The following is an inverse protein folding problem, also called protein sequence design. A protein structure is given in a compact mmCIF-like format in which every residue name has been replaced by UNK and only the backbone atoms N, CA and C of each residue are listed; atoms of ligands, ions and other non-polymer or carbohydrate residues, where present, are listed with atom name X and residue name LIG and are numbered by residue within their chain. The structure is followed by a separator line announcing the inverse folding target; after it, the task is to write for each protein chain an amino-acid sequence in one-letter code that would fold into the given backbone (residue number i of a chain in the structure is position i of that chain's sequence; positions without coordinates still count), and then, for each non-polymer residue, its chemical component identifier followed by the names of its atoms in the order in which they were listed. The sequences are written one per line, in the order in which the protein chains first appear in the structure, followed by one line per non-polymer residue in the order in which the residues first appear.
data_IF_566956987911
#
_entry.id   IF_566956987911
#
_cell.length_a   1.000
_cell.length_b   1.000
_cell.length_c   1.000
_cell.angle_alpha   90.00
_cell.angle_beta   90.00
_cell.angle_gamma   90.00
#
_symmetry.space_group_name_H-M   'P 1'
#
loop_
_entity.id
_entity.type
_entity.pdbx_description
1 polymer ?
#
# COMPACT_ATOMS: atom_id res chain seq x y z
N UNK A 1 10.45 14.12 4.66
CA UNK A 1 10.22 14.21 5.86
C UNK A 1 10.04 13.18 6.44
N UNK A 2 10.67 12.98 8.09
CA UNK A 2 11.06 12.07 9.17
C UNK A 2 10.22 11.08 9.75
N UNK A 3 10.04 10.10 10.11
CA UNK A 3 8.92 9.31 10.66
C UNK A 3 8.40 10.33 11.85
N UNK A 4 9.05 10.90 12.54
CA UNK A 4 8.09 12.49 13.51
C UNK A 4 7.49 12.89 13.01
N UNK A 5 7.87 13.89 11.31
CA UNK A 5 7.74 14.93 11.14
C UNK A 5 5.88 14.29 10.27
N UNK A 6 6.15 13.19 9.81
CA UNK A 6 4.96 12.49 9.37
C UNK A 6 3.65 12.34 10.49
N UNK A 7 4.17 11.72 12.04
CA UNK A 7 3.86 11.10 12.98
C UNK A 7 3.20 12.48 13.15
N UNK A 8 3.44 13.79 13.57
CA UNK A 8 2.88 15.26 14.01
C UNK A 8 1.88 15.37 12.50
N UNK A 9 2.18 15.33 11.50
CA UNK A 9 1.12 15.44 10.77
C UNK A 9 0.17 14.91 10.66
N UNK A 10 0.10 13.74 10.84
CA UNK A 10 -0.93 12.92 11.20
C UNK A 10 -1.92 13.20 12.26
N UNK A 11 -1.11 13.79 13.05
CA UNK A 11 -2.46 14.14 14.41
C UNK A 11 -3.05 13.17 14.60
N UNK A 12 -4.49 13.25 15.21
CA UNK A 12 -5.61 12.64 15.26
C UNK A 12 -6.46 12.23 14.43
N UNK A 13 -6.10 12.38 12.91
CA UNK A 13 -6.92 12.42 12.29
C UNK A 13 -7.54 11.08 11.58
N UNK A 14 -7.15 9.97 12.15
CA UNK A 14 -7.57 8.65 12.03
C UNK A 14 -6.68 8.00 13.52
N UNK A 15 -8.05 8.10 14.31
CA UNK A 15 -7.80 7.46 15.55
C UNK A 15 -8.25 5.89 15.32
N UNK A 16 -7.39 4.78 15.54
CA UNK A 16 -7.49 3.73 14.95
C UNK A 16 -8.36 2.89 16.33
N UNK A 17 -9.19 2.60 16.32
CA UNK A 17 -9.38 1.50 17.70
C UNK A 17 -9.23 0.05 17.62
N UNK A 18 -9.72 -0.35 18.99
CA UNK A 18 -9.26 -2.11 19.11
C UNK A 18 -10.88 -2.33 18.78
N UNK A 19 -11.27 -3.46 18.39
CA UNK A 19 -12.06 -4.62 18.45
C UNK A 19 -11.86 -5.54 18.98
N UNK A 20 -12.87 -5.66 20.16
CA UNK A 20 -12.54 -7.25 21.17
C UNK A 20 -12.55 -8.07 20.65
N UNK A 21 -11.38 -9.38 20.70
CA UNK A 21 -11.63 -10.43 20.10
C UNK A 21 -11.11 -10.16 18.74
N UNK A 22 -10.69 -9.18 18.11
CA UNK A 22 -9.98 -8.99 16.63
C UNK A 22 -8.81 -8.33 16.70
N UNK A 23 -7.45 -9.29 16.03
CA UNK A 23 -6.36 -8.97 15.98
C UNK A 23 -6.29 -8.30 14.60
N UNK A 24 -6.01 -6.92 14.72
CA UNK A 24 -5.17 -6.29 13.31
C UNK A 24 -4.15 -6.51 12.52
N UNK A 25 -4.17 -7.77 11.31
CA UNK A 25 -3.32 -8.28 10.75
C UNK A 25 -2.88 -7.33 10.01
N UNK A 26 -3.66 -6.49 9.04
CA UNK A 26 -3.42 -5.86 8.33
C UNK A 26 -4.91 -4.77 7.32
N UNK A 27 -4.66 -4.36 6.48
CA UNK A 27 -5.69 -3.84 5.93
C UNK A 27 -6.66 -4.88 4.71
N UNK A 28 -7.45 -4.36 4.14
CA UNK A 28 -8.52 -5.56 3.19
C UNK A 28 -7.47 -5.98 2.02
N UNK A 29 -6.63 -5.09 1.29
CA UNK A 29 -5.61 -5.73 0.52
C UNK A 29 -4.75 -6.63 1.12
N UNK A 30 -4.24 -6.91 2.45
CA UNK A 30 -3.32 -7.80 3.12
C UNK A 30 -4.11 -8.91 3.45
N UNK A 31 -5.48 -8.83 3.93
CA UNK A 31 -6.59 -9.67 3.56
C UNK A 31 -6.77 -10.78 2.75
N UNK A 32 -6.70 -10.03 1.55
CA UNK A 32 -6.97 -10.32 0.17
C UNK A 32 -6.12 -11.41 -0.61
N UNK A 33 -4.60 -10.99 -0.32
CA UNK A 33 -3.77 -11.23 -0.23
C UNK A 33 -3.15 -12.68 0.53
N UNK A 34 -3.74 -13.09 1.60
CA UNK A 34 -3.80 -13.93 2.90
C UNK A 34 -4.65 -14.54 2.59
N UNK A 35 -5.60 -14.94 1.74
CA UNK A 35 -6.73 -15.74 1.68
C UNK A 35 -6.51 -16.21 -0.38
N UNK A 36 -5.76 -15.33 -1.00
CA UNK A 36 -5.10 -15.60 -1.76
C UNK A 36 -6.18 -15.47 -2.86
N UNK A 37 -7.06 -14.39 -3.09
CA UNK A 37 -8.09 -14.27 -3.82
C UNK A 37 -7.67 -13.78 -5.31
N UNK A 38 -6.28 -13.69 -5.41
CA UNK A 38 -6.22 -13.77 -6.88
C UNK A 38 -6.45 -12.30 -7.04
N UNK A 39 -6.50 -11.51 -6.81
CA UNK A 39 -7.25 -9.90 -7.39
C UNK A 39 -7.59 -8.81 -5.91
N UNK A 40 -7.08 -7.64 -5.76
CA UNK A 40 -7.42 -6.48 -5.16
C UNK A 40 -7.51 -5.22 -5.74
N UNK A 41 -7.86 -4.38 -5.03
CA UNK A 41 -8.80 -2.95 -5.28
C UNK A 41 -7.40 -1.87 -5.67
N UNK A 42 -6.11 -2.58 -6.08
CA UNK A 42 -4.54 -1.57 -5.91
C UNK A 42 -4.99 -0.93 -7.34
N UNK A 43 -5.98 -1.05 -8.22
CA UNK A 43 -5.92 -0.13 -9.35
C UNK A 43 -6.80 0.93 -9.54
N UNK A 44 -8.11 0.97 -8.36
CA UNK A 44 -8.60 1.26 -8.32
C UNK A 44 -8.83 2.79 -6.65
N UNK A 45 -7.68 2.17 -6.12
CA UNK A 45 -7.03 3.13 -4.93
C UNK A 45 -5.81 3.44 -5.09
N UNK A 46 -4.56 2.89 -5.39
CA UNK A 46 -3.31 3.91 -5.38
C UNK A 46 -3.08 4.33 -7.13
N UNK A 47 -4.04 3.26 -7.75
CA UNK A 47 -3.83 3.84 -9.38
C UNK A 47 -5.12 4.83 -9.51
N UNK A 48 -5.65 4.86 -8.54
CA UNK A 48 -6.38 6.77 -8.66
C UNK A 48 -5.40 8.00 -8.76
N UNK A 49 -4.64 7.87 -7.31
CA UNK A 49 -3.50 8.73 -7.11
C UNK A 49 -2.63 8.82 -8.56
N UNK A 50 -2.27 7.16 -8.78
CA UNK A 50 -0.54 7.65 -9.95
C UNK A 50 -1.82 8.31 -11.29
N UNK A 51 -3.24 7.94 -11.73
CA UNK A 51 -4.24 8.58 -12.39
C UNK A 51 -3.77 9.98 -12.43
N UNK A 52 -4.24 10.51 -11.18
CA UNK A 52 -4.66 12.59 -10.85
C UNK A 52 -3.03 12.63 -11.04
N UNK A 53 -2.33 12.12 -10.33
CA UNK A 53 -0.97 12.83 -10.33
C UNK A 53 -0.03 13.20 -12.02
N UNK A 54 -0.76 11.75 -12.93
CA UNK A 54 -0.50 12.03 -14.27
C UNK A 54 -1.17 12.86 -15.01
N UNK A 55 -2.73 13.36 -14.55
CA UNK A 55 -3.00 14.40 -15.30
C UNK A 55 -2.89 15.75 -14.96
N UNK A 56 -2.23 16.06 -14.01
CA UNK A 56 -1.45 17.15 -13.22
C UNK A 56 -0.05 17.16 -13.45
N UNK A 57 0.33 16.40 -14.22
CA UNK A 57 2.00 16.47 -14.41
C UNK A 57 2.58 16.48 -13.06
N UNK A 58 1.89 15.71 -12.16
CA UNK A 58 2.44 15.57 -10.94
C UNK A 58 3.44 14.40 -10.64
N UNK A 59 4.51 13.49 -10.28
CA UNK A 59 5.05 12.44 -10.60
C UNK A 59 4.83 11.66 -9.41
N UNK A 60 3.84 10.38 -9.68
CA UNK A 60 3.43 9.84 -8.33
C UNK A 60 4.70 8.37 -8.36
N UNK A 61 5.64 8.44 -8.06
CA UNK A 61 6.86 7.14 -8.33
C UNK A 61 7.07 5.89 -7.31
N UNK A 62 6.24 6.37 -5.93
CA UNK A 62 6.04 5.67 -5.03
C UNK A 62 5.12 4.87 -5.22
N UNK A 63 3.75 5.37 -5.75
CA UNK A 63 2.24 5.01 -5.99
C UNK A 63 2.25 4.10 -7.22
N UNK A 64 3.23 4.34 -7.92
CA UNK A 64 3.36 3.61 -9.57
C UNK A 64 3.65 2.14 -8.82
N UNK A 65 4.86 2.19 -8.50
CA UNK A 65 5.96 0.83 -7.86
C UNK A 65 4.80 -0.03 -7.12
N UNK A 66 4.00 0.45 -6.15
CA UNK A 66 3.26 -0.45 -5.06
C UNK A 66 2.15 -0.92 -5.78
N UNK A 67 1.71 0.08 -7.20
CA UNK A 67 0.13 -0.39 -7.86
C UNK A 67 0.56 -1.59 -8.82
N UNK A 68 1.90 -1.35 -9.03
CA UNK A 68 2.63 -2.28 -10.01
C UNK A 68 2.35 -3.65 -8.91
N UNK A 69 3.59 -3.96 -8.26
CA UNK A 69 3.67 -4.97 -7.09
C UNK A 69 2.71 -5.33 -6.52
N UNK A 70 1.28 -4.79 -6.38
CA UNK A 70 -0.16 -5.19 -5.23
C UNK A 70 -0.36 -5.85 -6.16
N UNK A 71 -0.80 -5.42 -7.29
CA UNK A 71 -1.32 -6.12 -8.66
C UNK A 71 -0.35 -7.82 -8.78
N UNK A 72 0.67 -7.27 -8.87
CA UNK A 72 1.50 -8.57 -9.00
C UNK A 72 1.54 -9.82 -8.38
N UNK A 73 1.94 -9.20 -7.00
CA UNK A 73 1.88 -10.23 -5.74
C UNK A 73 -0.02 -11.36 -5.72
N UNK A 74 -0.94 -10.19 -6.09
CA UNK A 74 -2.11 -10.52 -5.78
C UNK A 74 -2.71 -11.76 -7.02
N UNK A 75 -1.74 -11.66 -8.33
CA UNK A 75 -2.26 -12.73 -9.86
C UNK A 75 -1.29 -13.73 -9.51
N UNK A 76 -0.07 -12.98 -8.28
CA UNK A 76 1.22 -14.84 -8.61
C UNK A 76 0.58 -15.05 -6.68
N UNK A 77 -0.37 -14.82 -6.05
CA UNK A 77 -0.84 -15.23 -4.92
C UNK A 77 0.28 -15.37 -4.33
N UNK A 78 1.07 -14.03 -3.60
CA UNK A 78 1.99 -14.23 -2.70
C UNK A 78 1.26 -14.03 -1.04
N UNK A 79 2.32 -14.94 -0.41
CA UNK A 79 1.94 -14.73 0.63
C UNK A 79 1.99 -12.96 1.58
N UNK A 80 1.23 -12.15 2.40
CA UNK A 80 1.74 -11.14 2.62
C UNK A 80 3.14 -11.43 3.34
N UNK A 81 4.22 -9.95 3.73
CA UNK A 81 5.26 -10.01 3.85
C UNK A 81 6.68 -10.67 2.85
N UNK A 82 6.09 -11.18 1.65
CA UNK A 82 7.12 -12.00 0.44
C UNK A 82 8.42 -11.32 0.08
N UNK A 83 7.70 -10.03 -0.05
CA UNK A 83 8.81 -8.93 -0.28
C UNK A 83 9.28 -8.17 0.84
N UNK A 84 10.32 -7.75 1.31
CA UNK A 84 10.88 -7.07 2.33
C UNK A 84 10.94 -5.35 2.48
N UNK A 85 10.79 -4.54 3.21
CA UNK A 85 10.60 -2.85 2.99
C UNK A 85 11.81 -2.64 2.06
N UNK A 86 13.01 -2.93 2.42
CA UNK A 86 14.23 -2.83 1.64
C UNK A 86 13.88 -3.34 0.35
N UNK A 87 13.77 -4.65 -0.15
CA UNK A 87 13.37 -4.96 -1.28
C UNK A 87 12.92 -3.87 -1.99
N UNK A 88 11.49 -3.25 -1.76
CA UNK A 88 10.74 -2.41 -2.25
C UNK A 88 11.35 -1.48 -2.51
N UNK A 89 12.01 -0.67 -1.63
CA UNK A 89 12.50 0.73 -1.51
C UNK A 89 14.05 0.62 -2.42
N UNK A 90 14.22 -0.63 -2.38
CA UNK A 90 15.46 -0.73 -3.58
C UNK A 90 15.15 -0.56 -5.41
N UNK A 91 13.56 -0.95 -5.46
CA UNK A 91 13.14 -0.94 -6.81
C UNK A 91 12.31 0.90 -7.37
N UNK A 92 12.59 1.60 -6.32
CA UNK A 92 11.73 2.90 -6.74
C UNK A 92 13.22 3.65 -7.68
N UNK A 93 12.70 4.45 -8.41
CA UNK A 93 13.42 5.32 -9.25
C UNK A 93 14.25 6.38 -8.97
N UNK A 94 15.44 6.25 -8.91
CA UNK A 94 16.90 7.20 -8.18
C UNK A 94 16.35 8.67 -8.76
#
# INVERSE_FOLDING_TARGET
MSREEDRERRGDILVMGDIEGAARTGGSSWQSLARGVGSIEADYLIGEVVRIGREIGFPTPVNELLQRLANHAARMRWEPGHLTEEQVLSMLPG
#
